data_IF_035306012099
#
_entry.id   IF_035306012099
#
_cell.length_a   1.000
_cell.length_b   1.000
_cell.length_c   1.000
_cell.angle_alpha   90.00
_cell.angle_beta   90.00
_cell.angle_gamma   90.00
#
_symmetry.space_group_name_H-M   'P 1'
#
loop_
_entity.id
_entity.type
_entity.pdbx_description
1 polymer ?
#
# COMPACT_ATOMS: atom_id res chain seq x y z
N UNK A 1 7.91 4.73 -21.47
CA UNK A 1 8.15 5.18 -20.10
C UNK A 1 6.23 6.02 -19.98
N UNK A 2 6.08 5.51 -18.92
CA UNK A 2 4.31 5.60 -18.75
C UNK A 2 4.87 7.23 -17.83
N UNK A 3 3.41 7.69 -18.36
CA UNK A 3 3.47 9.32 -17.52
C UNK A 3 2.60 9.12 -16.69
N UNK A 4 2.52 9.74 -15.59
CA UNK A 4 1.25 10.43 -14.12
C UNK A 4 1.36 11.85 -14.66
N UNK A 5 -0.09 12.14 -15.17
CA UNK A 5 0.13 13.62 -14.96
C UNK A 5 -0.20 14.06 -13.42
N UNK A 6 0.74 15.11 -13.10
CA UNK A 6 0.42 15.23 -11.66
C UNK A 6 -0.78 16.64 -11.81
N UNK A 7 -1.76 16.40 -10.81
CA UNK A 7 -3.03 17.93 -11.50
C UNK A 7 -1.96 18.44 -11.14
N UNK A 8 -2.53 20.06 -11.91
CA UNK A 8 -2.21 21.35 -12.08
C UNK A 8 -2.24 21.92 -10.38
N UNK A 9 -3.04 21.37 -9.73
CA UNK A 9 -3.55 21.89 -8.30
C UNK A 9 -3.21 20.52 -7.43
N UNK A 10 -2.89 20.29 -6.58
CA UNK A 10 -2.17 19.22 -5.82
C UNK A 10 -2.48 19.50 -4.28
N UNK A 11 -3.71 19.30 -3.53
CA UNK A 11 -4.09 19.01 -2.32
C UNK A 11 -4.77 17.53 -1.41
N UNK A 12 -4.64 17.43 -0.52
CA UNK A 12 -5.32 15.97 0.15
C UNK A 12 -7.03 15.56 -0.98
N UNK A 13 -7.34 16.59 -1.76
CA UNK A 13 -8.35 16.28 -2.34
C UNK A 13 -8.22 15.91 -4.00
N UNK A 14 -7.05 16.53 -4.36
CA UNK A 14 -7.15 16.12 -5.76
C UNK A 14 -5.84 15.03 -5.61
N UNK A 15 -5.02 14.91 -4.44
CA UNK A 15 -4.49 13.75 -4.32
C UNK A 15 -4.68 12.31 -4.54
N UNK A 16 -6.42 11.81 -4.85
CA UNK A 16 -6.77 10.96 -5.21
C UNK A 16 -6.29 10.32 -6.41
N UNK A 17 -6.52 11.27 -7.16
CA UNK A 17 -6.30 10.85 -8.93
C UNK A 17 -5.27 10.79 -9.11
N UNK A 18 -4.10 11.34 -8.15
CA UNK A 18 -2.77 10.83 -8.84
C UNK A 18 -2.12 9.43 -7.89
N UNK A 19 -2.64 9.09 -6.83
CA UNK A 19 -3.23 7.61 -6.15
C UNK A 19 -4.27 6.56 -7.17
N UNK A 20 -5.02 6.77 -8.08
CA UNK A 20 -5.61 6.37 -8.79
C UNK A 20 -4.57 6.04 -10.16
N UNK A 21 -3.84 7.42 -10.35
CA UNK A 21 -3.00 6.64 -11.83
C UNK A 21 -1.95 5.90 -11.89
N UNK A 22 -1.18 6.40 -10.42
CA UNK A 22 -0.35 5.37 -10.07
C UNK A 22 -0.85 4.09 -9.58
N UNK A 23 -1.98 3.49 -9.14
CA UNK A 23 -2.70 2.24 -9.01
C UNK A 23 -2.20 1.39 -10.38
N UNK A 24 -3.04 2.26 -11.44
CA UNK A 24 -3.38 1.67 -13.21
C UNK A 24 -1.94 2.00 -13.65
N UNK A 25 -0.43 2.10 -13.02
CA UNK A 25 0.95 2.35 -13.89
C UNK A 25 0.89 0.57 -14.03
N UNK A 26 1.17 0.53 -15.11
CA UNK A 26 2.22 -0.57 -15.86
C UNK A 26 3.61 -0.72 -15.45
N UNK A 27 4.01 -1.87 -15.16
CA UNK A 27 5.41 -1.97 -14.82
C UNK A 27 6.29 -1.19 -16.13
N UNK A 28 7.74 -0.72 -15.69
CA UNK A 28 8.65 -0.61 -16.57
C UNK A 28 8.63 0.84 -16.32
N UNK A 29 9.23 1.84 -16.90
CA UNK A 29 9.60 3.39 -16.74
C UNK A 29 8.94 4.11 -16.62
N UNK A 30 8.48 4.89 -15.66
CA UNK A 30 7.56 5.98 -15.20
C UNK A 30 8.43 7.07 -14.56
N UNK A 31 7.29 8.42 -15.46
CA UNK A 31 7.64 9.72 -15.42
C UNK A 31 6.22 10.23 -14.60
N UNK A 32 6.79 11.37 -13.57
CA UNK A 32 5.61 11.97 -12.97
C UNK A 32 5.99 13.32 -13.67
N UNK A 33 4.82 14.16 -14.25
CA UNK A 33 4.47 15.25 -14.88
C UNK A 33 4.44 16.61 -13.97
N UNK A 34 5.38 16.94 -13.34
CA UNK A 34 4.61 18.00 -12.37
C UNK A 34 5.03 19.39 -12.96
N UNK A 35 5.34 19.20 -14.54
CA UNK A 35 5.26 20.76 -14.99
C UNK A 35 4.23 22.14 -15.03
N UNK A 36 2.89 21.32 -14.95
CA UNK A 36 1.67 21.80 -15.40
C UNK A 36 1.20 22.24 -13.79
N UNK A 37 1.85 21.88 -12.61
CA UNK A 37 0.82 22.46 -11.24
C UNK A 37 1.47 23.83 -10.97
N UNK A 38 0.27 24.32 -10.92
CA UNK A 38 0.10 25.30 -10.06
C UNK A 38 0.34 26.00 -8.65
N UNK A 39 -0.50 25.21 -7.93
CA UNK A 39 -0.77 24.95 -6.68
C UNK A 39 -0.23 24.10 -6.38
N UNK A 40 0.18 23.75 -4.68
CA UNK A 40 0.65 22.62 -4.36
C UNK A 40 1.05 23.15 -2.49
N UNK A 41 0.09 22.65 -1.97
CA UNK A 41 0.07 22.83 -0.41
C UNK A 41 0.87 21.89 0.06
N UNK A 42 0.86 21.37 1.62
CA UNK A 42 1.76 20.54 2.49
C UNK A 42 1.19 19.17 2.49
N UNK A 43 -0.45 18.86 2.23
CA UNK A 43 -0.77 17.73 1.47
C UNK A 43 -0.08 16.86 0.38
N UNK A 44 -0.25 18.46 -0.83
CA UNK A 44 0.43 17.70 -1.77
C UNK A 44 1.86 17.61 -1.65
N UNK A 45 2.50 18.20 -1.10
CA UNK A 45 4.42 17.79 -0.94
C UNK A 45 4.37 16.13 -0.70
N UNK A 46 3.94 16.32 0.73
CA UNK A 46 4.11 14.94 1.65
C UNK A 46 3.02 14.09 0.67
N UNK A 47 1.71 13.64 0.13
CA UNK A 47 1.24 13.00 -1.12
C UNK A 47 2.52 12.20 -2.22
N UNK A 48 2.93 13.50 -2.88
CA UNK A 48 3.95 13.58 -3.42
C UNK A 48 4.59 12.68 -3.64
N UNK A 49 5.79 12.98 -2.21
CA UNK A 49 7.05 12.13 -1.83
C UNK A 49 6.47 10.67 -1.59
N UNK A 50 5.01 10.47 -0.75
CA UNK A 50 4.37 9.27 -0.77
C UNK A 50 3.77 8.50 -2.00
N UNK A 51 3.61 8.78 -3.02
CA UNK A 51 3.53 8.50 -4.11
C UNK A 51 4.95 7.80 -5.09
N UNK A 52 5.66 8.89 -4.65
CA UNK A 52 7.09 8.27 -5.51
C UNK A 52 7.82 7.25 -4.68
N UNK A 53 7.71 7.41 -3.46
CA UNK A 53 7.82 6.23 -2.53
C UNK A 53 7.06 4.93 -2.71
N UNK A 54 5.93 5.02 -3.12
CA UNK A 54 5.41 3.70 -3.90
C UNK A 54 5.60 3.70 -4.83
N UNK A 55 6.22 4.31 -5.93
CA UNK A 55 6.31 3.78 -7.26
C UNK A 55 7.79 3.70 -7.06
N UNK A 56 8.80 3.79 -6.03
CA UNK A 56 10.50 3.36 -6.40
C UNK A 56 10.18 2.03 -5.40
N UNK A 57 9.06 1.54 -4.68
CA UNK A 57 8.78 0.22 -4.31
C UNK A 57 8.12 -0.74 -5.07
N UNK A 58 7.52 -0.42 -6.61
CA UNK A 58 6.55 -1.20 -7.22
C UNK A 58 7.96 -0.93 -8.82
N UNK A 59 8.26 -0.34 -8.77
CA UNK A 59 9.14 -0.43 -10.36
C UNK A 59 10.76 -0.46 -10.00
N UNK A 60 11.45 -1.45 -11.09
CA UNK A 60 12.53 -1.98 -11.23
C UNK A 60 13.83 -0.43 -10.82
N UNK A 61 13.31 0.29 -11.42
CA UNK A 61 13.84 1.98 -11.49
C UNK A 61 13.41 2.84 -10.96
N UNK A 62 13.74 3.81 -10.16
CA UNK A 62 13.26 5.44 -9.76
C UNK A 62 12.58 6.07 -10.42
N UNK A 63 11.33 6.15 -10.37
CA UNK A 63 10.46 7.12 -11.36
C UNK A 63 10.93 8.35 -11.54
N UNK A 64 11.38 8.34 -12.47
CA UNK A 64 11.59 10.13 -13.13
C UNK A 64 10.54 11.20 -12.71
N UNK A 65 11.04 12.49 -11.79
CA UNK A 65 9.98 13.55 -12.05
C UNK A 65 10.34 14.69 -12.67
N UNK A 66 9.38 15.58 -13.34
CA UNK A 66 10.03 16.85 -13.47
C UNK A 66 9.10 17.89 -12.85
N UNK A 67 9.89 18.83 -12.41
CA UNK A 67 9.82 19.64 -11.85
C UNK A 67 8.47 20.73 -11.91
N UNK A 68 7.77 21.10 -11.13
CA UNK A 68 7.02 22.71 -11.55
C UNK A 68 7.71 24.15 -12.70
N UNK A 69 7.16 24.27 -13.82
CA UNK A 69 7.55 25.33 -14.46
C UNK A 69 7.34 26.83 -13.75
N UNK A 70 6.09 26.43 -12.93
CA UNK A 70 5.65 27.84 -12.21
C UNK A 70 6.89 28.05 -10.79
N UNK A 71 7.25 29.58 -11.53
CA UNK A 71 8.26 30.32 -10.59
C UNK A 71 8.16 30.43 -8.82
N UNK A 72 6.50 30.54 -8.82
CA UNK A 72 5.98 30.31 -7.70
C UNK A 72 5.88 29.22 -7.04
N UNK A 73 5.79 28.52 -7.76
CA UNK A 73 5.51 26.98 -6.95
C UNK A 73 6.88 26.25 -6.45
N UNK A 74 7.84 26.10 -7.76
CA UNK A 74 9.31 26.09 -7.54
C UNK A 74 9.97 26.44 -6.59
N UNK A 75 10.06 27.69 -6.25
CA UNK A 75 10.28 28.56 -5.29
C UNK A 75 9.72 28.20 -4.04
N UNK A 76 8.20 27.83 -3.76
CA UNK A 76 7.54 27.57 -2.80
C UNK A 76 8.32 26.05 -2.13
N UNK A 77 8.54 25.12 -3.04
CA UNK A 77 9.23 23.42 -3.07
C UNK A 77 10.61 23.62 -2.84
N UNK A 78 11.29 25.15 -2.89
CA UNK A 78 12.63 25.34 -2.30
C UNK A 78 12.49 25.36 -0.95
N UNK A 79 11.41 26.62 -0.75
CA UNK A 79 11.66 26.87 0.29
C UNK A 79 11.00 25.59 1.81
N UNK A 80 10.40 24.90 1.17
CA UNK A 80 9.82 23.78 1.68
C UNK A 80 10.80 22.46 1.80
N UNK A 81 12.30 22.68 1.11
CA UNK A 81 12.83 21.71 1.38
C UNK A 81 12.41 20.25 0.60
N UNK A 82 11.58 20.32 -0.48
CA UNK A 82 10.83 19.16 -0.89
C UNK A 82 12.18 18.39 -1.80
N UNK A 83 12.68 18.93 -2.68
CA UNK A 83 13.81 18.94 -3.55
C UNK A 83 15.23 17.27 -2.92
N UNK A 84 15.23 18.01 -1.56
CA UNK A 84 16.11 16.95 -0.62
C UNK A 84 15.60 15.76 -0.21
N UNK A 85 14.31 15.49 0.17
CA UNK A 85 13.32 14.51 0.19
C UNK A 85 13.09 13.89 -1.24
N UNK A 86 12.65 13.98 -2.53
CA UNK A 86 12.48 13.89 -3.57
C UNK A 86 12.92 13.52 -4.07
N UNK A 87 14.89 13.07 -3.42
CA UNK A 87 16.13 11.92 -4.25
C UNK A 87 15.76 11.22 -3.60
N UNK A 88 15.21 11.07 -2.46
CA UNK A 88 15.46 9.71 -1.91
C UNK A 88 14.48 8.97 -2.58
N UNK A 89 13.27 9.06 -3.47
CA UNK A 89 12.12 8.11 -3.76
C UNK A 89 12.16 8.51 -5.51
N UNK A 90 13.23 10.25 -5.70
CA UNK A 90 12.43 10.26 -7.44
C UNK A 90 13.52 9.89 -8.27
N UNK A 91 13.89 9.55 -9.14
CA UNK A 91 15.09 10.30 -10.33
C UNK A 91 14.82 11.69 -10.53
N UNK A 92 15.59 12.80 -10.05
CA UNK A 92 15.97 13.78 -10.80
C UNK A 92 17.28 14.17 -11.98
N UNK A 93 16.54 14.66 -12.42
CA UNK A 93 17.49 15.22 -13.91
C UNK A 93 18.28 16.53 -12.69
N UNK A 94 19.93 16.33 -13.47
CA UNK A 94 20.50 17.39 -12.91
C UNK A 94 20.25 18.29 -13.89
N UNK A 95 19.78 19.37 -13.27
CA UNK A 95 19.62 20.48 -14.00
C UNK A 95 18.67 21.31 -12.84
N UNK A 96 18.87 22.11 -11.94
CA UNK A 96 17.92 22.87 -11.31
C UNK A 96 18.76 23.31 -10.21
N UNK A 97 18.79 24.68 -10.41
CA UNK A 97 19.45 26.32 -9.61
C UNK A 97 19.12 26.21 -8.23
N UNK A 98 20.40 25.74 -7.17
CA UNK A 98 20.48 26.01 -6.02
C UNK A 98 20.24 27.40 -5.72
N UNK A 99 19.07 28.07 -5.31
CA UNK A 99 18.59 29.11 -5.39
C UNK A 99 17.69 29.49 -3.89
N UNK A 100 18.65 29.08 -3.12
CA UNK A 100 18.14 29.43 -1.26
C UNK A 100 17.75 30.83 -1.46
N UNK A 101 16.64 30.83 -1.49
CA UNK A 101 15.52 32.20 -1.19
C UNK A 101 15.82 32.50 0.08
N UNK A 102 16.81 33.40 0.44
CA UNK A 102 16.98 33.97 1.81
C UNK A 102 15.82 35.49 2.26
N UNK A 103 14.87 34.41 2.18
CA UNK A 103 13.69 35.27 2.48
C UNK A 103 12.95 34.49 4.29
N UNK A 104 12.18 35.88 4.73
CA UNK A 104 11.69 34.89 5.81
C UNK A 104 10.50 34.44 5.66
N UNK A 105 10.35 33.28 5.98
CA UNK A 105 9.62 32.35 5.52
C UNK A 105 8.63 32.05 6.13
N UNK A 106 6.89 32.78 5.29
CA UNK A 106 5.93 32.05 6.17
C UNK A 106 5.60 30.34 6.27
N UNK A 107 6.90 29.59 6.24
CA UNK A 107 6.95 27.95 6.10
C UNK A 107 7.16 27.86 8.02
N UNK A 108 6.11 27.51 8.61
CA UNK A 108 6.49 26.66 9.91
C UNK A 108 6.88 25.52 10.02
N UNK A 109 6.81 24.89 8.99
CA UNK A 109 7.88 23.37 9.58
C UNK A 109 8.14 22.98 7.80
N UNK A 110 9.12 23.55 6.88
CA UNK A 110 9.40 22.32 6.35
C UNK A 110 9.25 20.61 6.08
N UNK A 111 9.17 20.56 4.91
CA UNK A 111 9.45 18.99 4.89
C UNK A 111 10.45 18.15 5.55
N UNK A 112 10.06 17.72 6.48
CA UNK A 112 10.83 16.80 7.45
C UNK A 112 10.36 15.03 7.87
N UNK A 113 11.46 14.53 7.72
CA UNK A 113 11.19 13.20 7.56
C UNK A 113 10.98 12.44 9.02
N UNK A 114 10.20 11.22 9.11
CA UNK A 114 9.61 10.77 10.68
C UNK A 114 10.14 9.61 10.61
N UNK A 115 11.31 9.19 11.12
CA UNK A 115 11.39 7.62 10.77
C UNK A 115 11.55 7.17 12.53
N UNK A 116 11.73 7.93 13.36
CA UNK A 116 12.54 7.70 14.54
C UNK A 116 11.86 8.85 15.96
N UNK A 117 12.35 8.18 17.12
CA UNK A 117 11.40 9.24 18.28
C UNK A 117 12.01 10.38 18.27
N UNK A 118 13.35 10.22 17.79
CA UNK A 118 14.29 11.89 17.89
C UNK A 118 14.09 12.67 17.06
N UNK A 119 13.43 12.24 15.95
CA UNK A 119 12.79 12.93 14.83
C UNK A 119 12.16 13.87 15.14
N UNK A 120 10.84 12.83 15.95
CA UNK A 120 9.88 14.23 16.73
C UNK A 120 10.08 14.78 17.61
N UNK A 121 10.82 14.78 18.37
CA UNK A 121 11.76 15.96 18.87
C UNK A 121 12.12 17.03 18.25
N UNK A 122 12.61 16.93 18.13
CA UNK A 122 13.17 17.46 16.71
C UNK A 122 12.13 18.67 15.72
N UNK A 123 11.05 18.05 15.62
CA UNK A 123 9.77 18.70 14.64
C UNK A 123 9.27 19.51 15.98
N UNK A 124 8.64 19.25 17.03
CA UNK A 124 8.36 19.89 17.90
C UNK A 124 9.02 21.11 18.34
N UNK A 125 10.31 20.83 18.61
CA UNK A 125 11.34 21.93 18.86
C UNK A 125 11.50 23.27 18.33
N UNK A 126 11.56 22.40 16.55
CA UNK A 126 11.60 23.71 15.54
C UNK A 126 10.39 24.52 15.31
N UNK A 127 9.21 23.70 15.60
CA UNK A 127 7.86 24.23 15.67
C UNK A 127 7.84 25.28 17.10
N UNK A 128 8.30 25.11 18.05
CA UNK A 128 7.80 25.40 19.52
C UNK A 128 9.01 27.28 18.94
N UNK A 129 9.84 27.14 18.57
CA UNK A 129 11.05 28.36 18.06
C UNK A 129 10.37 29.18 17.31
N UNK A 130 9.68 28.56 15.86
CA UNK A 130 9.14 29.33 14.80
C UNK A 130 7.93 29.79 15.05
N UNK A 131 6.75 28.63 15.60
CA UNK A 131 5.17 29.63 16.09
C UNK A 131 5.40 30.20 17.22
N UNK A 132 6.34 30.32 18.14
CA UNK A 132 5.84 31.24 18.85
C UNK A 132 6.11 32.74 18.54
N UNK A 133 6.59 32.88 17.17
CA UNK A 133 6.43 34.26 16.43
C UNK A 133 5.51 34.18 15.53
N UNK A 134 4.61 33.10 14.80
CA UNK A 134 4.09 33.10 13.89
C UNK A 134 2.40 32.85 14.21
N UNK A 135 2.50 32.28 15.10
CA UNK A 135 0.81 31.99 15.89
C UNK A 135 0.53 33.27 17.14
N UNK A 136 1.20 33.02 17.71
CA UNK A 136 1.35 34.76 18.42
C UNK A 136 1.17 35.92 17.56
N UNK A 137 2.68 36.09 17.01
CA UNK A 137 2.22 37.41 16.10
C UNK A 137 1.62 37.81 14.76
N UNK A 138 0.90 36.54 13.98
CA UNK A 138 0.42 36.62 12.99
C UNK A 138 -0.88 35.96 13.08
N UNK A 139 -1.02 35.05 13.62
CA UNK A 139 -2.75 34.17 14.04
C UNK A 139 -3.53 34.99 14.88
N UNK A 140 -3.00 35.28 16.23
CA UNK A 140 -3.72 36.25 16.79
C UNK A 140 -3.66 35.20 18.07
N UNK A 141 -3.56 33.91 17.90
CA UNK A 141 -3.59 32.78 18.73
C UNK A 141 -2.57 32.95 20.66
N UNK A 142 -3.74 32.72 21.60
CA UNK A 142 -3.03 32.80 22.76
C UNK A 142 -1.72 31.70 22.63
N UNK A 143 -0.75 31.97 23.81
CA UNK A 143 0.37 31.26 24.33
C UNK A 143 -0.05 29.80 24.41
N UNK A 144 -1.06 29.59 25.22
CA UNK A 144 -1.48 28.09 25.45
C UNK A 144 -1.83 27.42 24.14
N UNK A 145 -2.46 27.99 23.20
CA UNK A 145 -2.67 27.19 21.83
C UNK A 145 -1.32 26.66 20.62
N UNK A 146 0.17 27.26 20.83
CA UNK A 146 1.27 26.88 20.78
C UNK A 146 1.90 25.55 20.97
N UNK A 147 1.62 25.40 22.60
CA UNK A 147 1.88 24.09 23.15
C UNK A 147 0.51 22.85 23.20
N UNK A 148 -0.35 23.61 22.60
CA UNK A 148 -1.60 22.76 22.14
C UNK A 148 -1.21 22.18 20.34
N UNK A 149 -0.37 23.14 19.88
CA UNK A 149 -0.49 22.97 18.54
C UNK A 149 1.03 22.15 18.22
N UNK A 150 2.14 22.10 19.34
CA UNK A 150 3.15 21.09 20.01
C UNK A 150 2.58 20.06 19.98
N UNK A 151 1.68 19.46 21.01
CA UNK A 151 0.67 18.21 21.35
C UNK A 151 0.10 17.59 20.40
N UNK A 152 -0.36 18.58 19.52
CA UNK A 152 -1.11 17.88 18.08
C UNK A 152 0.05 17.37 17.32
N UNK A 153 1.33 17.92 16.66
CA UNK A 153 1.71 17.74 15.95
C UNK A 153 2.98 16.23 16.31
N UNK A 154 3.15 16.47 17.67
CA UNK A 154 3.94 15.16 18.57
C UNK A 154 2.73 13.80 18.06
N UNK A 155 1.30 14.17 18.30
CA UNK A 155 0.52 12.72 18.44
C UNK A 155 0.38 12.14 17.15
N UNK A 156 0.27 12.84 16.25
CA UNK A 156 0.21 13.06 14.75
C UNK A 156 1.63 12.21 14.33
N UNK A 157 2.66 12.65 14.73
CA UNK A 157 4.07 12.17 14.11
C UNK A 157 4.87 11.12 14.78
N UNK A 158 3.75 10.74 16.14
CA UNK A 158 4.57 9.19 16.73
C UNK A 158 3.73 8.52 16.22
N UNK A 159 2.18 8.90 15.95
CA UNK A 159 1.60 7.81 15.48
C UNK A 159 2.29 6.78 14.30
N UNK A 160 3.16 7.60 13.55
CA UNK A 160 4.06 7.15 12.18
C UNK A 160 5.12 6.16 12.68
N UNK A 161 5.63 6.41 13.96
CA UNK A 161 7.00 5.92 14.43
C UNK A 161 6.17 4.25 15.16
N UNK A 162 5.29 4.62 15.59
CA UNK A 162 4.27 3.49 16.53
C UNK A 162 3.58 2.50 15.80
N UNK A 163 3.26 2.77 14.64
CA UNK A 163 2.01 2.08 14.27
C UNK A 163 2.18 2.25 12.54
N UNK A 164 2.81 2.69 11.83
CA UNK A 164 3.10 2.42 10.32
C UNK A 164 3.72 1.55 9.79
N UNK A 165 4.85 1.32 11.11
CA UNK A 165 6.42 0.13 10.05
C UNK A 165 6.65 0.66 8.67
N UNK A 166 6.57 2.37 8.74
CA UNK A 166 6.81 2.58 7.22
C UNK A 166 7.61 4.14 7.69
N UNK A 167 8.75 4.88 7.66
CA UNK A 167 9.19 5.93 7.86
C UNK A 167 7.52 7.08 6.69
N UNK A 168 8.08 8.03 7.06
CA UNK A 168 6.72 8.95 6.73
C UNK A 168 7.70 10.68 6.83
N UNK A 169 6.53 11.36 6.43
CA UNK A 169 7.06 13.03 6.05
C UNK A 169 5.84 13.96 6.87
N UNK A 170 6.40 14.87 7.50
CA UNK A 170 5.64 16.32 7.97
C UNK A 170 6.07 17.62 7.42
N UNK A 171 5.26 18.10 7.26
CA UNK A 171 4.74 19.50 6.47
C UNK A 171 4.36 20.42 7.19
N UNK A 172 4.17 21.93 7.44
CA UNK A 172 3.50 22.79 7.96
C UNK A 172 3.29 24.21 7.52
N UNK A 173 2.49 24.89 6.92
CA UNK A 173 2.14 26.02 6.22
C UNK A 173 1.08 26.69 6.21
N UNK A 174 1.60 28.06 6.77
CA UNK A 174 0.55 29.31 7.30
C UNK A 174 -0.20 29.42 5.81
N UNK A 175 -1.32 30.08 6.00
CA UNK A 175 -2.45 30.88 4.62
C UNK A 175 -3.12 31.92 5.19
N UNK A 176 -3.23 32.83 4.29
CA UNK A 176 -4.36 33.62 4.58
C UNK A 176 -5.19 33.51 3.33
N UNK A 177 -6.88 32.60 4.25
CA UNK A 177 -8.11 32.28 3.33
C UNK A 177 -9.06 33.32 2.99
N UNK A 178 -8.19 34.85 2.62
CA UNK A 178 -8.96 36.20 2.49
C UNK A 178 -10.70 35.88 2.01
N UNK A 179 -10.57 35.25 0.77
CA UNK A 179 -11.78 34.77 0.55
C UNK A 179 -12.24 33.25 0.40
N UNK A 180 -12.00 32.97 1.44
CA UNK A 180 -13.03 31.79 2.09
C UNK A 180 -13.24 31.94 3.27
N UNK A 181 -12.72 31.95 4.32
CA UNK A 181 -12.47 32.14 5.66
C UNK A 181 -12.68 33.31 6.69
N UNK A 182 -11.53 34.24 5.55
CA UNK A 182 -11.44 35.72 6.01
C UNK A 182 -10.30 36.15 6.97
N UNK A 183 -9.76 34.47 7.64
CA UNK A 183 -8.69 34.29 8.40
C UNK A 183 -7.78 33.82 7.95
N UNK A 184 -6.85 33.90 8.49
CA UNK A 184 -5.32 33.11 8.48
C UNK A 184 -5.69 31.81 9.42
N UNK A 185 -5.16 30.40 8.52
CA UNK A 185 -5.05 29.14 8.63
C UNK A 185 -3.90 28.47 8.24
N UNK A 186 -3.61 27.44 9.28
CA UNK A 186 -2.68 26.52 9.27
C UNK A 186 -2.66 25.07 8.35
N UNK A 187 -1.89 24.85 7.83
CA UNK A 187 -2.35 23.07 7.19
C UNK A 187 -1.16 22.40 7.57
N UNK A 188 -1.27 21.40 8.25
CA UNK A 188 -0.13 20.14 8.56
C UNK A 188 -0.73 19.36 7.80
N UNK A 189 0.25 18.77 7.35
CA UNK A 189 -0.01 17.08 6.39
C UNK A 189 1.35 16.64 7.36
N UNK A 190 0.98 15.11 7.66
CA UNK A 190 1.32 13.99 7.70
C UNK A 190 1.10 12.91 6.84
N UNK A 191 2.13 12.12 6.66
CA UNK A 191 1.78 10.99 5.44
C UNK A 191 2.98 10.17 5.79
N UNK A 192 2.48 8.69 5.40
CA UNK A 192 3.33 7.49 5.28
C UNK A 192 2.93 6.39 4.51
N UNK A 193 4.03 5.58 4.30
CA UNK A 193 3.34 4.55 2.89
C UNK A 193 3.51 3.23 4.20
N UNK A 194 3.01 3.30 5.25
CA UNK A 194 3.24 2.32 5.77
C UNK A 194 1.50 1.07 5.72
N UNK A 195 1.71 0.15 6.58
CA UNK A 195 0.36 -0.96 6.73
C UNK A 195 -0.94 -0.30 6.87
N UNK A 196 -0.89 1.45 7.18
CA UNK A 196 -2.49 1.41 7.51
C UNK A 196 -2.94 1.30 8.52
N UNK A 197 -3.99 1.87 8.80
CA UNK A 197 -5.43 1.66 10.07
C UNK A 197 -5.82 0.71 9.98
N UNK A 198 -5.93 -0.01 9.18
CA UNK A 198 -6.44 -1.44 9.13
C UNK A 198 -5.77 -2.53 9.53
N UNK A 199 -4.16 -2.46 8.67
CA UNK A 199 -3.21 -3.53 8.87
C UNK A 199 -3.04 -3.16 10.78
N UNK A 200 -3.18 -2.09 10.88
CA UNK A 200 -2.44 -1.55 12.16
C UNK A 200 -3.61 -2.26 13.34
N UNK A 201 -4.88 -1.98 13.23
CA UNK A 201 -5.52 -2.43 14.10
C UNK A 201 -5.94 -4.20 13.91
N UNK A 202 -5.76 -4.39 13.28
CA UNK A 202 -6.48 -6.07 12.46
C UNK A 202 -5.90 -7.04 13.65
N UNK A 203 -4.86 -6.88 14.37
CA UNK A 203 -4.30 -8.22 15.45
C UNK A 203 -5.12 -7.94 16.25
N UNK A 204 -5.52 -7.13 17.00
CA UNK A 204 -6.23 -6.59 18.06
C UNK A 204 -8.25 -6.87 17.99
N UNK A 205 -8.06 -6.12 16.82
CA UNK A 205 -10.08 -5.62 16.79
C UNK A 205 -10.39 -6.29 15.89
N UNK A 206 -10.27 -7.00 14.51
CA UNK A 206 -10.41 -7.88 13.19
C UNK A 206 -11.71 -8.66 13.61
N UNK A 207 -11.27 -9.52 14.35
CA UNK A 207 -12.52 -10.89 15.19
C UNK A 207 -13.78 -9.81 15.69
N UNK A 208 -13.97 -8.60 16.37
CA UNK A 208 -14.65 -7.73 17.13
C UNK A 208 -15.58 -7.48 15.60
N UNK A 209 -15.10 -7.23 14.57
CA UNK A 209 -15.89 -6.47 13.05
C UNK A 209 -16.17 -7.79 12.22
N UNK A 210 -15.37 -8.73 12.59
CA UNK A 210 -15.84 -9.85 11.52
C UNK A 210 -15.78 -9.42 10.03
N UNK A 211 -16.62 -9.74 9.52
CA UNK A 211 -16.65 -9.58 8.12
C UNK A 211 -16.75 -7.92 7.47
N UNK A 212 -17.29 -7.08 8.47
CA UNK A 212 -17.20 -5.74 8.68
C UNK A 212 -15.75 -5.11 8.44
N UNK A 213 -14.84 -5.83 8.58
CA UNK A 213 -13.24 -5.30 9.03
C UNK A 213 -13.13 -4.82 7.44
N UNK A 214 -12.53 -3.72 7.49
CA UNK A 214 -12.00 -2.90 6.23
C UNK A 214 -12.03 -1.52 6.82
N UNK A 215 -11.22 -0.57 5.64
CA UNK A 215 -10.25 0.59 5.58
C UNK A 215 -11.74 1.11 6.50
N UNK A 216 -12.66 1.75 5.91
CA UNK A 216 -13.48 2.35 6.31
C UNK A 216 -13.58 2.27 8.03
N UNK A 217 -14.23 0.51 7.92
CA UNK A 217 -14.56 0.52 9.82
C UNK A 217 -13.35 0.61 10.71
N UNK A 218 -12.25 0.47 10.17
CA UNK A 218 -10.57 0.67 10.87
C UNK A 218 -10.20 2.34 11.36
N UNK A 219 -10.96 3.15 10.43
CA UNK A 219 -10.92 4.55 10.47
C UNK A 219 -11.71 4.77 11.15
N UNK A 220 -13.05 4.10 11.25
CA UNK A 220 -14.11 4.97 11.86
C UNK A 220 -13.76 3.95 13.41
N UNK A 221 -12.95 3.15 13.64
CA UNK A 221 -12.84 2.20 15.50
C UNK A 221 -11.44 3.25 15.64
N UNK A 222 -10.24 3.81 14.90
CA UNK A 222 -9.36 4.79 15.83
C UNK A 222 -9.99 5.85 15.67
N UNK A 223 -10.27 6.79 14.39
CA UNK A 223 -11.01 8.53 14.51
C UNK A 223 -12.08 8.41 15.76
N UNK A 224 -12.91 7.71 15.67
CA UNK A 224 -14.46 7.94 16.26
C UNK A 224 -14.54 7.17 18.12
N UNK A 225 -13.91 6.24 17.73
CA UNK A 225 -13.76 5.13 19.02
C UNK A 225 -12.69 5.16 19.92
N UNK A 226 -11.44 5.61 18.98
CA UNK A 226 -10.12 5.83 19.66
C UNK A 226 -9.41 4.36 20.29
N UNK A 227 -9.62 3.84 18.97
CA UNK A 227 -9.11 2.31 19.22
C UNK A 227 -7.53 2.04 18.60
N UNK A 228 -7.10 1.51 19.48
CA UNK A 228 -5.48 1.34 19.15
C UNK A 228 -5.02 0.02 19.32
N UNK A 229 -3.57 -0.41 18.68
CA UNK A 229 -3.02 -1.45 18.16
C UNK A 229 -2.25 -2.10 20.22
N UNK A 230 -2.15 -1.29 20.77
CA UNK A 230 -1.63 -1.32 22.13
C UNK A 230 -2.35 -0.48 23.05
N UNK A 231 -3.01 -1.99 23.65
CA UNK A 231 -4.35 -1.39 24.92
C UNK A 231 -3.67 -1.51 26.14
N UNK A 232 -3.11 0.26 27.14
CA UNK A 232 -2.61 0.05 27.75
C UNK A 232 -3.49 1.47 28.03
N UNK A 233 -3.22 1.42 29.41
CA UNK A 233 -4.22 2.92 30.12
C UNK A 233 -3.74 3.84 30.32
N UNK A 234 -4.25 4.96 28.95
CA UNK A 234 -4.11 6.16 28.68
C UNK A 234 -3.67 6.18 27.06
N UNK A 235 -3.52 5.09 26.26
CA UNK A 235 -2.98 5.08 25.21
C UNK A 235 -4.35 5.38 24.45
N UNK A 236 -4.21 5.70 23.03
CA UNK A 236 -5.82 5.32 22.10
C UNK A 236 -6.15 7.10 22.29
N UNK A 237 -5.68 7.68 22.94
CA UNK A 237 -6.73 9.46 23.28
C UNK A 237 -5.91 10.43 22.37
N UNK A 238 -4.74 10.05 21.63
CA UNK A 238 -3.60 11.23 20.85
C UNK A 238 -5.17 11.83 19.81
N UNK A 239 -5.39 10.80 18.78
CA UNK A 239 -6.72 10.88 17.52
C UNK A 239 -7.50 12.00 18.10
N UNK A 240 -8.68 11.20 19.47
CA UNK A 240 -9.89 11.84 19.23
C UNK A 240 -9.42 13.10 20.55
N UNK A 241 -8.33 12.90 20.76
CA UNK A 241 -8.09 14.80 21.21
C UNK A 241 -7.36 16.10 20.62
N UNK A 242 -7.02 15.44 19.26
CA UNK A 242 -6.37 15.73 18.46
C UNK A 242 -7.97 16.47 17.52
N UNK A 243 -8.83 15.65 17.54
CA UNK A 243 -10.11 15.81 16.57
C UNK A 243 -10.59 17.02 17.84
N UNK A 244 -10.69 16.54 19.35
CA UNK A 244 -11.30 17.85 19.98
C UNK A 244 -10.78 19.53 19.50
N UNK A 245 -9.63 19.14 19.78
CA UNK A 245 -8.39 20.42 19.64
C UNK A 245 -9.02 21.13 18.55
N UNK A 246 -9.07 20.48 17.38
CA UNK A 246 -9.27 21.31 16.02
C UNK A 246 -10.69 21.23 15.50
N UNK A 247 -11.51 20.52 16.25
CA UNK A 247 -13.15 21.45 16.34
C UNK A 247 -13.53 22.68 17.15
N UNK A 248 -12.31 22.76 18.31
CA UNK A 248 -12.22 23.80 19.46
C UNK A 248 -12.14 25.27 18.29
N UNK A 249 -10.89 24.73 17.20
CA UNK A 249 -10.55 26.08 16.38
C UNK A 249 -11.04 26.26 15.38
N UNK A 250 -12.40 25.22 15.08
CA UNK A 250 -13.48 25.76 13.93
C UNK A 250 -12.56 25.17 12.78
N UNK A 251 -11.98 24.43 12.66
CA UNK A 251 -11.10 23.84 12.04
C UNK A 251 -11.43 22.07 10.99
N UNK A 252 -10.72 21.42 10.28
CA UNK A 252 -10.96 20.75 9.57
C UNK A 252 -9.99 19.95 10.26
N UNK A 253 -10.15 18.48 10.54
CA UNK A 253 -9.23 17.06 10.24
C UNK A 253 -10.19 15.94 9.43
N UNK A 254 -9.20 15.60 8.66
CA UNK A 254 -8.89 14.27 7.58
C UNK A 254 -7.95 13.57 7.89
N UNK A 255 -8.48 12.18 7.70
CA UNK A 255 -7.50 10.93 7.78
C UNK A 255 -7.89 10.15 6.50
N UNK A 256 -6.76 10.02 5.68
CA UNK A 256 -6.83 8.87 4.36
C UNK A 256 -5.94 7.64 4.56
N UNK A 257 -6.54 6.23 4.18
CA UNK A 257 -5.77 5.33 4.37
C UNK A 257 -6.65 4.35 4.07
N UNK A 258 -5.72 2.93 3.19
CA UNK A 258 -6.11 2.38 2.33
C UNK A 258 -7.17 2.63 1.08
N UNK A 259 -8.50 2.41 1.46
CA UNK A 259 -9.38 2.74 0.35
C UNK A 259 -10.25 3.73 0.61
N UNK A 260 -10.37 4.29 2.26
CA UNK A 260 -11.51 5.22 3.28
C UNK A 260 -10.47 6.54 3.25
N UNK A 261 -11.69 7.44 3.64
CA UNK A 261 -11.09 9.01 4.26
C UNK A 261 -12.13 9.18 5.05
N UNK A 262 -11.99 9.40 6.37
CA UNK A 262 -12.88 10.57 7.25
C UNK A 262 -12.37 11.26 7.41
N UNK A 263 -13.36 12.08 7.90
CA UNK A 263 -12.91 13.80 8.65
C UNK A 263 -14.31 14.11 9.60
N UNK A 264 -13.69 15.23 10.19
CA UNK A 264 -14.40 15.78 11.27
C UNK A 264 -14.35 17.33 10.66
N UNK A 265 -15.85 17.21 9.75
CA UNK A 265 -16.04 18.17 8.99
C UNK A 265 -16.64 19.26 9.27
N UNK A 266 -16.15 21.16 9.71
CA UNK A 266 -16.90 22.54 9.96
C UNK A 266 -17.79 22.29 9.15
N UNK A 267 -19.05 23.44 9.37
CA UNK A 267 -20.18 23.96 8.78
C UNK A 267 -19.90 24.61 7.58
N UNK A 268 -18.48 25.46 7.39
CA UNK A 268 -18.16 25.76 6.29
C UNK A 268 -17.50 25.22 4.95
N UNK A 269 -17.27 23.89 5.48
CA UNK A 269 -16.95 22.79 4.55
C UNK A 269 -17.59 21.52 4.15
N UNK A 270 -17.84 21.51 2.76
CA UNK A 270 -18.81 20.56 2.23
C UNK A 270 -18.18 19.27 2.32
N UNK A 271 -17.06 18.57 2.63
CA UNK A 271 -16.35 17.55 2.13
C UNK A 271 -17.40 16.61 3.21
N UNK A 272 -17.28 15.30 2.20
CA UNK A 272 -17.94 14.47 3.14
C UNK A 272 -17.19 13.69 4.78
N UNK A 273 -18.18 13.68 5.72
CA UNK A 273 -17.41 12.63 6.61
C UNK A 273 -17.27 11.63 6.63
N UNK A 274 -16.97 10.86 5.78
CA UNK A 274 -16.62 9.51 5.06
C UNK A 274 -16.75 9.18 3.51
N UNK A 275 -15.48 8.61 2.96
CA UNK A 275 -15.78 7.91 2.19
C UNK A 275 -14.97 6.86 1.83
N UNK A 276 -15.41 5.58 0.89
CA UNK A 276 -15.05 4.62 0.74
C UNK A 276 -14.91 4.53 -0.78
N UNK A 277 -13.86 3.21 -1.03
CA UNK A 277 -14.17 3.05 -2.42
C UNK A 277 -12.89 3.91 -3.34
N UNK A 278 -12.08 4.70 -2.59
CA UNK A 278 -10.82 5.33 -2.95
C UNK A 278 -9.72 4.53 -3.53
N UNK A 279 -9.34 4.79 -4.60
CA UNK A 279 -8.28 3.68 -5.24
C UNK A 279 -7.03 3.96 -4.02
N UNK A 280 -6.44 3.00 -3.62
CA UNK A 280 -5.28 2.80 -2.68
C UNK A 280 -4.61 2.84 -3.05
N UNK A 281 -3.35 4.08 -2.87
CA UNK A 281 -2.18 4.80 -2.70
C UNK A 281 -0.84 3.59 -3.23
N UNK A 282 -0.95 2.30 -2.34
CA UNK A 282 -0.10 1.44 -2.73
C UNK A 282 -1.08 -0.05 -3.05
N UNK A 283 -1.28 -0.15 -4.20
CA UNK A 283 -1.91 -1.77 -3.96
C UNK A 283 -0.98 -2.50 -3.03
N UNK A 284 -1.40 -3.21 -2.31
CA UNK A 284 -1.15 -4.09 -1.38
C UNK A 284 -1.69 -5.55 -1.96
N UNK A 285 -0.38 -5.58 -2.88
CA UNK A 285 0.40 -6.75 -3.43
C UNK A 285 0.42 -7.93 -1.97
N UNK A 286 0.82 -7.39 -1.20
CA UNK A 286 0.95 -8.17 0.54
C UNK A 286 -1.04 -8.69 0.53
N UNK A 287 -1.54 -8.25 0.69
CA UNK A 287 -3.02 -8.05 1.09
C UNK A 287 -3.49 -9.30 0.15
N UNK A 288 -2.74 -9.75 -1.07
CA UNK A 288 -2.82 -11.18 -1.68
C UNK A 288 -2.73 -11.71 -1.04
N UNK A 289 -1.56 -12.02 -0.54
CA UNK A 289 -0.59 -13.00 0.57
C UNK A 289 -1.15 -13.52 2.33
N UNK A 290 -2.31 -14.68 1.95
CA UNK A 290 -2.26 -15.60 3.31
C UNK A 290 -1.20 -16.33 3.37
N UNK A 291 0.37 -16.45 4.06
CA UNK A 291 0.76 -17.32 5.05
C UNK A 291 0.06 -18.38 5.20
N UNK A 292 -0.82 -19.30 5.11
CA UNK A 292 -1.14 -20.31 5.84
C UNK A 292 -0.24 -21.49 5.82
N UNK A 293 0.29 -22.00 6.94
CA UNK A 293 1.19 -22.55 8.05
C UNK A 293 1.14 -23.47 8.14
N UNK A 294 1.66 -24.77 7.38
CA UNK A 294 1.52 -26.27 7.50
C UNK A 294 2.71 -26.79 8.46
N UNK A 295 3.23 -25.89 9.43
CA UNK A 295 4.20 -25.97 10.40
C UNK A 295 3.74 -26.78 11.83
N UNK A 296 2.33 -27.25 12.31
CA UNK A 296 1.66 -27.68 13.06
C UNK A 296 1.54 -29.05 13.00
N UNK A 297 2.10 -30.20 11.69
CA UNK A 297 2.50 -31.21 11.21
C UNK A 297 3.80 -31.51 10.52
N UNK A 298 4.22 -32.33 11.37
CA UNK A 298 5.64 -32.65 10.48
C UNK A 298 5.40 -33.88 9.93
N UNK A 299 4.28 -34.67 9.71
CA UNK A 299 4.27 -35.83 9.32
C UNK A 299 2.74 -35.58 8.63
N UNK A 300 2.68 -35.62 7.36
CA UNK A 300 1.13 -35.56 6.74
C UNK A 300 0.88 -36.95 5.69
N UNK A 301 0.87 -37.53 6.88
CA UNK A 301 0.51 -39.19 6.19
C UNK A 301 -0.74 -39.97 6.20
N UNK A 302 -2.05 -39.39 6.84
CA UNK A 302 -3.08 -39.98 6.81
C UNK A 302 -3.89 -38.83 6.52
N UNK A 303 -5.15 -39.66 5.94
CA UNK A 303 -6.19 -38.63 5.19
C UNK A 303 -6.74 -38.08 6.24
N UNK A 304 -7.04 -38.05 7.49
CA UNK A 304 -7.78 -37.60 8.74
C UNK A 304 -6.45 -36.64 8.88
N UNK A 305 -5.71 -36.12 9.60
CA UNK A 305 -4.75 -35.11 9.93
C UNK A 305 -4.31 -34.42 7.90
N UNK A 306 -4.49 -35.02 6.90
CA UNK A 306 -4.89 -34.22 5.59
C UNK A 306 -5.65 -33.20 5.89
N UNK A 307 -6.83 -33.59 6.14
CA UNK A 307 -8.08 -33.06 6.27
C UNK A 307 -8.66 -32.10 7.16
N UNK A 308 -8.04 -32.26 8.35
CA UNK A 308 -7.58 -31.27 9.30
C UNK A 308 -6.95 -29.53 8.83
N UNK A 309 -5.66 -30.03 7.95
CA UNK A 309 -4.76 -29.33 7.73
C UNK A 309 -5.75 -28.16 6.52
N UNK A 310 -6.46 -29.23 5.69
CA UNK A 310 -7.33 -28.42 4.82
C UNK A 310 -8.30 -27.57 4.94
N UNK A 311 -8.64 -28.25 6.19
CA UNK A 311 -10.23 -27.57 6.89
C UNK A 311 -9.25 -26.02 7.69
N UNK A 312 -8.19 -26.16 8.03
CA UNK A 312 -7.34 -25.22 8.73
C UNK A 312 -6.82 -24.18 7.72
N UNK A 313 -6.53 -24.47 6.66
CA UNK A 313 -6.39 -23.48 6.08
C UNK A 313 -7.34 -22.87 4.76
N UNK A 314 -8.48 -23.48 5.06
CA UNK A 314 -9.84 -23.10 3.98
C UNK A 314 -10.36 -21.87 5.45
N UNK A 315 -10.56 -22.68 6.75
CA UNK A 315 -10.64 -21.37 7.62
C UNK A 315 -9.64 -19.88 7.54
N UNK A 316 -8.58 -20.41 7.59
CA UNK A 316 -7.90 -18.69 7.08
C UNK A 316 -8.07 -18.32 5.96
N UNK A 317 -8.68 -18.68 4.85
CA UNK A 317 -9.03 -17.88 3.73
C UNK A 317 -10.10 -17.21 3.44
N UNK A 318 -10.09 -16.06 3.61
CA UNK A 318 -11.71 -15.30 4.04
C UNK A 318 -11.84 -15.25 2.67
N UNK A 319 -13.09 -15.21 2.37
CA UNK A 319 -14.25 -14.87 1.44
C UNK A 319 -14.32 -13.23 0.89
N UNK A 320 -13.14 -12.76 0.89
CA UNK A 320 -13.35 -11.76 0.56
C UNK A 320 -13.59 -11.05 -1.05
N UNK A 321 -13.65 -9.32 -1.34
CA UNK A 321 -14.41 -9.00 -2.73
C UNK A 321 -13.04 -8.87 -3.29
N UNK A 322 -11.50 -9.47 -3.12
CA UNK A 322 -10.51 -8.95 -3.89
C UNK A 322 -9.95 -10.28 -4.35
N UNK A 323 -9.04 -10.65 -5.19
CA UNK A 323 -8.42 -11.67 -5.77
C UNK A 323 -7.27 -11.69 -4.44
N UNK A 324 -7.14 -12.88 -4.32
CA UNK A 324 -5.74 -13.13 -3.00
C UNK A 324 -4.96 -14.74 -3.65
N UNK A 325 -3.72 -14.40 -3.06
CA UNK A 325 -2.62 -15.59 -3.20
C UNK A 325 -2.58 -16.17 -1.90
N UNK A 326 -2.80 -17.32 -2.07
CA UNK A 326 -2.13 -18.03 -0.81
C UNK A 326 -0.70 -18.71 -1.07
N UNK A 327 -0.10 -18.36 0.23
CA UNK A 327 1.10 -19.25 0.07
C UNK A 327 0.90 -20.10 1.02
N UNK A 328 1.13 -21.67 0.45
CA UNK A 328 1.38 -23.00 1.39
C UNK A 328 2.45 -23.32 1.96
N UNK A 329 2.85 -23.13 2.99
CA UNK A 329 4.45 -23.74 3.41
C UNK A 329 4.12 -24.85 3.78
N UNK A 330 5.20 -26.13 3.07
CA UNK A 330 5.25 -27.14 3.34
C UNK A 330 7.05 -27.05 3.89
N UNK A 331 7.58 -26.12 3.96
CA UNK A 331 9.00 -26.79 4.19
C UNK A 331 9.19 -27.44 5.69
N UNK A 332 8.12 -27.33 6.97
CA UNK A 332 8.74 -28.46 7.46
C UNK A 332 7.83 -29.21 7.44
N UNK A 333 7.20 -29.82 6.54
CA UNK A 333 6.59 -31.15 5.86
C UNK A 333 7.60 -32.21 6.06
N UNK A 334 7.88 -33.25 6.05
CA UNK A 334 9.01 -33.73 6.02
C UNK A 334 8.67 -35.83 5.30
N UNK A 335 7.40 -35.62 5.52
CA UNK A 335 6.96 -36.58 4.59
C UNK A 335 5.45 -36.33 4.42
N UNK A 336 4.97 -36.42 2.85
CA UNK A 336 3.68 -36.42 2.37
C UNK A 336 2.93 -37.32 1.49
N UNK A 337 2.09 -37.97 1.85
CA UNK A 337 2.16 -39.34 1.05
C UNK A 337 0.94 -39.03 0.13
N UNK A 338 0.22 -39.90 -0.43
CA UNK A 338 -0.96 -39.48 -1.83
C UNK A 338 -2.22 -39.27 -1.06
N UNK A 339 -2.78 -39.83 0.04
CA UNK A 339 -3.95 -39.29 0.78
C UNK A 339 -4.20 -37.87 1.06
N UNK A 340 -2.66 -37.40 1.53
CA UNK A 340 -2.42 -35.74 2.41
C UNK A 340 -2.48 -35.14 1.41
N UNK A 341 -1.62 -35.46 -0.12
CA UNK A 341 -1.51 -34.26 -1.14
C UNK A 341 -2.82 -34.13 -1.76
N UNK A 342 -3.33 -35.72 -1.88
CA UNK A 342 -4.65 -34.80 -2.11
C UNK A 342 -5.77 -34.82 -1.33
N UNK A 343 -5.91 -34.60 -0.19
CA UNK A 343 -6.43 -33.36 0.63
C UNK A 343 -5.98 -32.06 0.34
N UNK A 344 -4.81 -31.89 1.32
CA UNK A 344 -4.53 -30.30 1.04
C UNK A 344 -3.72 -29.88 0.13
N UNK A 345 -3.57 -30.53 -1.22
CA UNK A 345 -3.07 -30.04 -2.33
C UNK A 345 -4.49 -29.86 -3.84
N UNK A 346 -4.53 -30.84 -3.48
CA UNK A 346 -5.96 -31.39 -4.64
C UNK A 346 -7.18 -31.15 -4.49
N UNK A 347 -7.71 -31.55 -3.03
CA UNK A 347 -8.87 -30.80 -2.96
C UNK A 347 -9.18 -29.45 -2.49
N UNK A 348 -8.25 -28.64 -1.99
CA UNK A 348 -7.91 -27.28 -1.65
C UNK A 348 -8.25 -26.46 -3.16
N UNK A 349 -7.36 -26.98 -4.08
CA UNK A 349 -7.71 -26.58 -5.26
C UNK A 349 -9.15 -26.43 -6.00
N UNK A 350 -9.27 -27.60 -5.56
CA UNK A 350 -11.08 -27.61 -6.50
C UNK A 350 -11.93 -27.15 -5.77
N UNK A 351 -11.67 -26.69 -4.44
CA UNK A 351 -12.88 -26.00 -4.04
C UNK A 351 -12.37 -24.64 -4.39
N UNK A 352 -11.59 -24.33 -4.97
CA UNK A 352 -11.05 -22.78 -5.25
C UNK A 352 -11.10 -22.46 -6.53
N UNK A 353 -10.80 -23.44 -7.62
CA UNK A 353 -10.85 -23.75 -9.02
C UNK A 353 -11.60 -23.38 -10.13
N UNK A 354 -13.12 -23.06 -9.35
CA UNK A 354 -14.05 -22.42 -9.99
C UNK A 354 -13.76 -20.45 -10.83
N UNK A 355 -13.76 -21.01 -12.05
CA UNK A 355 -13.15 -19.75 -12.87
C UNK A 355 -14.50 -18.26 -12.74
N UNK A 356 -15.77 -18.69 -12.23
CA UNK A 356 -16.86 -18.00 -11.85
C UNK A 356 -16.63 -17.61 -10.27
N UNK A 357 -16.04 -17.93 -9.73
CA UNK A 357 -15.52 -17.73 -7.97
C UNK A 357 -15.07 -16.51 -8.07
N UNK A 358 -15.80 -15.61 -8.04
CA UNK A 358 -15.15 -14.02 -7.43
C UNK A 358 -15.44 -13.91 -6.11
N UNK A 359 -13.88 -13.77 -5.56
CA UNK A 359 -12.98 -12.97 -6.37
C UNK A 359 -11.96 -14.14 -6.21
N UNK A 360 -10.99 -13.87 -7.05
CA UNK A 360 -10.28 -15.29 -7.50
C UNK A 360 -9.08 -15.51 -6.57
N UNK A 361 -8.62 -16.93 -6.01
CA UNK A 361 -8.00 -17.38 -5.14
C UNK A 361 -6.81 -17.76 -6.07
N UNK A 362 -5.81 -17.50 -5.84
CA UNK A 362 -4.42 -18.10 -5.97
C UNK A 362 -4.09 -18.69 -5.02
N UNK A 363 -2.95 -20.02 -5.90
CA UNK A 363 -2.22 -20.48 -4.57
C UNK A 363 -1.01 -21.37 -4.90
N UNK A 364 0.41 -20.61 -4.23
CA UNK A 364 1.88 -21.61 -4.34
C UNK A 364 1.71 -22.42 -3.07
N UNK A 365 2.97 -23.07 -3.58
CA UNK A 365 3.44 -24.24 -2.33
C UNK A 365 4.64 -24.31 -2.41
N UNK A 366 5.09 -23.93 -1.59
CA UNK A 366 6.35 -23.35 -0.67
C UNK A 366 7.34 -24.67 -0.01
N UNK A 367 8.29 -24.62 -0.27
CA UNK A 367 9.35 -25.88 0.45
C UNK A 367 9.12 -27.37 0.28
N UNK A 368 8.72 -27.59 -0.97
CA UNK A 368 8.20 -28.58 -1.51
C UNK A 368 9.75 -29.57 -1.75
N UNK A 369 9.91 -30.11 -1.30
CA UNK A 369 11.62 -30.97 -1.62
C UNK A 369 10.69 -32.13 -2.30
N UNK A 370 11.81 -33.05 -2.97
CA UNK A 370 11.82 -33.96 -4.06
C UNK A 370 11.10 -35.21 -3.48
N UNK A 371 11.34 -35.62 -2.50
CA UNK A 371 10.32 -36.39 -1.96
C UNK A 371 8.30 -36.19 -1.66
N UNK A 372 8.63 -35.09 -1.89
CA UNK A 372 6.86 -34.52 -2.24
C UNK A 372 6.48 -34.46 -3.63
N UNK A 373 7.52 -34.29 -4.75
CA UNK A 373 6.78 -34.08 -5.78
C UNK A 373 6.17 -35.74 -6.75
N UNK A 374 6.36 -36.58 -6.43
CA UNK A 374 5.77 -37.84 -6.80
C UNK A 374 4.21 -37.45 -6.56
N UNK A 375 3.66 -37.46 -4.93
CA UNK A 375 2.78 -37.43 -4.40
C UNK A 375 1.89 -36.48 -5.43
N UNK A 376 2.81 -35.37 -4.78
CA UNK A 376 1.49 -33.86 -5.68
C UNK A 376 1.28 -33.87 -6.84
N UNK A 377 2.24 -34.61 -8.23
CA UNK A 377 2.23 -34.94 -9.24
C UNK A 377 0.80 -35.60 -9.83
N UNK A 378 0.99 -36.74 -9.10
CA UNK A 378 0.21 -38.32 -9.24
C UNK A 378 -1.20 -37.30 -8.46
N UNK A 379 -1.82 -36.58 -7.70
CA UNK A 379 -2.52 -36.08 -7.36
C UNK A 379 -3.35 -34.84 -8.08
N UNK A 380 -2.47 -34.35 -8.83
CA UNK A 380 -2.81 -33.04 -9.70
C UNK A 380 -3.31 -33.89 -10.99
N UNK A 381 -2.59 -34.60 -11.72
CA UNK A 381 -3.09 -35.23 -12.88
C UNK A 381 -4.14 -35.93 -12.57
N UNK A 382 -4.27 -37.01 -11.64
CA UNK A 382 -5.43 -37.52 -11.43
C UNK A 382 -6.71 -36.88 -10.95
N UNK A 383 -6.62 -35.67 -10.90
CA UNK A 383 -7.91 -34.51 -10.73
C UNK A 383 -7.69 -33.74 -11.87
N UNK A 384 -6.80 -33.42 -12.54
CA UNK A 384 -6.68 -32.92 -13.59
C UNK A 384 -6.33 -31.28 -14.02
N UNK A 385 -6.17 -31.10 -12.17
CA UNK A 385 -4.98 -29.82 -12.06
C UNK A 385 -3.63 -29.55 -12.16
N UNK A 386 -3.52 -28.41 -12.23
CA UNK A 386 -2.08 -27.59 -11.92
C UNK A 386 -1.58 -26.70 -10.57
N UNK A 387 -0.84 -27.03 -10.81
CA UNK A 387 -0.14 -26.14 -9.42
C UNK A 387 1.05 -25.44 -9.75
N UNK A 388 1.32 -24.10 -9.20
CA UNK A 388 2.43 -23.69 -9.13
C UNK A 388 3.17 -23.82 -7.79
N UNK A 389 4.46 -24.61 -7.64
CA UNK A 389 5.11 -24.89 -6.51
C UNK A 389 6.56 -24.35 -6.43
N UNK A 390 7.06 -24.27 -5.01
CA UNK A 390 8.72 -23.40 -5.12
C UNK A 390 9.33 -24.82 -4.56
N UNK A 391 10.99 -25.13 -5.19
CA UNK A 391 11.71 -26.56 -4.78
C UNK A 391 12.67 -25.93 -4.72
N UNK A 392 13.43 -26.04 -3.45
CA UNK A 392 15.03 -25.51 -3.10
C UNK A 392 14.73 -24.39 -3.04
N UNK A 393 14.25 -23.46 -2.54
CA UNK A 393 14.01 -22.14 -1.21
C UNK A 393 14.07 -21.28 -2.67
N UNK A 394 14.32 -21.32 -3.96
CA UNK A 394 14.12 -20.00 -5.21
C UNK A 394 13.05 -20.46 -6.37
N UNK A 395 13.86 -21.82 -6.80
CA UNK A 395 12.93 -22.42 -8.19
C UNK A 395 11.24 -22.69 -8.20
N UNK A 396 10.56 -22.40 -9.05
CA UNK A 396 9.45 -22.37 -8.98
C UNK A 396 9.04 -23.59 -10.46
N UNK A 397 7.97 -24.31 -10.21
CA UNK A 397 8.28 -25.37 -11.53
C UNK A 397 6.07 -25.53 -11.41
N UNK A 398 6.43 -25.66 -12.28
CA UNK A 398 4.18 -25.95 -12.85
C UNK A 398 4.25 -27.75 -12.49
N UNK A 399 3.43 -28.16 -11.88
CA UNK A 399 3.60 -29.54 -11.58
C UNK A 399 1.99 -30.00 -11.80
N UNK A 400 1.08 -31.26 -12.27
CA UNK A 400 0.00 -31.75 -12.54
C UNK A 400 -0.12 -31.67 -14.06
N UNK A 401 -1.22 -31.90 -14.73
CA UNK A 401 -1.98 -32.13 -15.69
C UNK A 401 -1.71 -30.48 -16.48
N UNK A 402 -1.24 -30.55 -17.22
CA UNK A 402 -0.20 -29.28 -18.59
C UNK A 402 -0.73 -30.13 -19.74
N UNK A 403 -0.89 -29.00 -20.52
CA UNK A 403 -0.63 -29.27 -22.01
C UNK A 403 1.15 -28.65 -22.60
N UNK A 404 1.65 -29.22 -23.58
CA UNK A 404 2.82 -28.95 -23.88
C UNK A 404 2.89 -27.26 -24.12
N UNK A 405 2.04 -26.54 -24.69
CA UNK A 405 1.63 -25.05 -24.54
C UNK A 405 1.83 -24.44 -24.03
N UNK A 406 0.93 -24.92 -23.09
CA UNK A 406 0.84 -24.39 -21.39
C UNK A 406 2.15 -24.75 -20.83
N UNK A 407 2.80 -25.40 -20.70
CA UNK A 407 4.04 -25.74 -20.10
C UNK A 407 5.26 -24.33 -20.37
N UNK A 408 5.11 -24.10 -22.49
CA UNK A 408 6.41 -23.44 -22.69
C UNK A 408 6.06 -21.89 -22.56
N UNK A 409 4.59 -21.88 -22.50
CA UNK A 409 4.16 -20.38 -21.90
C UNK A 409 3.98 -19.77 -21.17
N UNK A 410 3.76 -21.10 -19.88
CA UNK A 410 3.94 -20.68 -18.32
C UNK A 410 5.23 -20.36 -17.95
N UNK A 411 6.29 -20.99 -19.12
CA UNK A 411 8.04 -21.22 -18.55
C UNK A 411 8.51 -19.50 -18.91
N UNK A 412 7.87 -19.59 -20.13
CA UNK A 412 8.19 -17.83 -20.69
C UNK A 412 7.78 -16.57 -19.96
N UNK A 413 6.66 -16.57 -19.27
CA UNK A 413 5.58 -15.93 -18.30
C UNK A 413 6.67 -15.95 -17.03
N UNK A 414 7.45 -17.15 -16.71
CA UNK A 414 8.08 -17.23 -15.51
C UNK A 414 9.48 -16.68 -15.28
N UNK A 415 9.61 -16.64 -17.05
CA UNK A 415 10.95 -16.00 -16.97
C UNK A 415 10.92 -14.84 -17.22
N UNK A 416 10.05 -14.33 -17.98
CA UNK A 416 10.15 -12.46 -17.92
C UNK A 416 9.31 -11.78 -16.40
N UNK A 417 8.73 -12.74 -15.97
CA UNK A 417 8.01 -12.35 -14.66
C UNK A 417 6.78 -11.80 -14.86
N UNK A 418 7.07 -10.74 -15.93
CA UNK A 418 5.45 -9.77 -16.03
C UNK A 418 5.33 -9.67 -17.13
N UNK A 419 4.30 -9.38 -17.79
CA UNK A 419 4.14 -9.12 -19.15
C UNK A 419 2.68 -8.53 -19.19
N UNK A 420 3.10 -7.16 -19.89
CA UNK A 420 1.89 -6.74 -20.41
C UNK A 420 1.57 -6.47 -21.47
N UNK A 421 0.35 -6.01 -22.07
CA UNK A 421 -0.67 -6.50 -22.84
C UNK A 421 -0.07 -6.51 -24.46
N UNK A 422 0.94 -5.62 -24.82
CA UNK A 422 1.68 -5.24 -25.55
C UNK A 422 2.70 -6.21 -25.83
N UNK A 423 3.42 -6.56 -24.86
CA UNK A 423 4.27 -7.79 -24.74
C UNK A 423 3.83 -9.06 -25.15
N UNK A 424 2.71 -9.96 -24.58
CA UNK A 424 1.87 -10.78 -24.70
C UNK A 424 1.78 -10.94 -26.28
N UNK A 425 1.45 -9.50 -27.30
CA UNK A 425 1.28 -10.12 -28.62
C UNK A 425 2.72 -10.19 -29.41
N UNK A 426 3.89 -9.34 -28.66
CA UNK A 426 5.34 -9.94 -28.74
C UNK A 426 5.57 -11.26 -28.60
N UNK A 427 4.98 -11.52 -27.38
CA UNK A 427 6.23 -12.62 -27.05
C UNK A 427 5.30 -13.79 -27.53
N UNK A 428 3.73 -13.52 -27.23
CA UNK A 428 3.27 -14.94 -28.47
C UNK A 428 2.51 -14.47 -29.63
N UNK A 429 3.43 -14.57 -30.57
CA UNK A 429 2.46 -14.34 -32.20
C UNK A 429 1.77 -15.28 -32.41
N UNK A 430 1.54 -16.49 -32.05
CA UNK A 430 0.59 -17.61 -32.15
C UNK A 430 -0.43 -17.50 -31.16
N UNK A 431 -1.74 -17.86 -32.21
CA UNK A 431 -2.76 -17.83 -31.82
C UNK A 431 -3.21 -19.21 -30.55
N UNK A 432 -2.33 -20.25 -30.81
CA UNK A 432 -2.65 -21.56 -29.95
C UNK A 432 -1.52 -21.13 -28.65
N UNK A 433 -0.34 -20.27 -28.54
CA UNK A 433 0.33 -19.61 -27.46
C UNK A 433 -0.74 -18.40 -26.89
N UNK A 434 -1.61 -17.87 -27.29
CA UNK A 434 -2.34 -16.39 -26.82
C UNK A 434 -3.37 -17.40 -26.23
N UNK A 435 -3.90 -18.84 -26.82
CA UNK A 435 -4.77 -19.35 -25.95
C UNK A 435 -4.54 -19.57 -24.86
N UNK A 436 -2.74 -20.41 -25.05
CA UNK A 436 -2.43 -21.03 -23.84
C UNK A 436 -2.57 -19.98 -22.41
N UNK A 437 -2.10 -18.72 -22.41
CA UNK A 437 -2.06 -18.02 -21.90
C UNK A 437 -3.25 -17.84 -20.92
N UNK A 438 -4.41 -17.27 -21.92
CA UNK A 438 -5.93 -17.17 -21.08
C UNK A 438 -6.26 -18.34 -20.50
N UNK A 439 -5.37 -19.63 -21.03
CA UNK A 439 -5.52 -20.93 -20.19
C UNK A 439 -5.14 -20.65 -19.08
N UNK A 440 -4.07 -20.35 -18.83
CA UNK A 440 -2.73 -20.42 -17.79
C UNK A 440 -3.88 -19.67 -16.60
N UNK A 441 -4.34 -18.12 -17.29
CA UNK A 441 -4.98 -17.23 -16.28
C UNK A 441 -6.16 -17.79 -15.64
N UNK A 442 -7.11 -18.44 -16.32
CA UNK A 442 -8.52 -19.27 -16.02
C UNK A 442 -8.26 -20.32 -15.11
N UNK A 443 -7.03 -21.14 -14.97
CA UNK A 443 -6.45 -22.04 -14.25
C UNK A 443 -5.79 -21.36 -13.11
N UNK A 444 -5.36 -20.36 -12.96
CA UNK A 444 -5.21 -19.46 -11.65
C UNK A 444 -3.77 -19.60 -11.18
N UNK A 445 -3.05 -20.27 -13.06
CA UNK A 445 -1.47 -20.71 -12.74
C UNK A 445 -0.74 -19.19 -12.75
N UNK A 446 -1.03 -18.46 -13.56
CA UNK A 446 -0.33 -16.70 -13.65
C UNK A 446 -1.43 -15.88 -13.32
N UNK A 447 -1.37 -14.57 -12.53
CA UNK A 447 -2.17 -13.91 -12.42
C UNK A 447 -2.47 -12.80 -13.61
N UNK A 448 -3.71 -12.48 -13.70
CA UNK A 448 -4.01 -11.49 -14.84
C UNK A 448 -4.17 -10.16 -14.51
N UNK A 449 -3.87 -8.69 -15.20
CA UNK A 449 -3.18 -7.65 -14.42
C UNK A 449 -4.27 -7.15 -15.47
N UNK A 450 -4.92 -6.20 -14.33
CA UNK A 450 -5.74 -4.94 -14.91
C UNK A 450 -5.41 -4.39 -16.33
N UNK A 451 -5.89 -4.11 -17.46
CA UNK A 451 -5.24 -3.89 -18.66
C UNK A 451 -4.91 -5.24 -19.76
N UNK A 452 -5.02 -6.35 -19.78
CA UNK A 452 -4.68 -7.23 -20.26
C UNK A 452 -3.78 -8.21 -20.30
N UNK A 453 -2.68 -7.91 -19.14
CA UNK A 453 -1.70 -8.70 -19.19
C UNK A 453 -1.43 -9.66 -18.46
N UNK A 454 -0.21 -10.62 -18.09
CA UNK A 454 -0.49 -11.05 -17.13
C UNK A 454 1.07 -11.37 -16.09
N UNK A 455 1.40 -11.90 -14.72
CA UNK A 455 2.16 -12.11 -13.74
C UNK A 455 2.36 -13.54 -13.51
N UNK A 456 3.76 -13.87 -13.58
CA UNK A 456 3.92 -15.19 -12.94
C UNK A 456 3.44 -15.04 -11.54
N UNK A 457 3.58 -16.09 -10.51
CA UNK A 457 2.77 -16.42 -9.65
C UNK A 457 4.38 -15.84 -8.47
N UNK A 458 5.19 -16.73 -8.99
CA UNK A 458 7.08 -16.67 -8.41
C UNK A 458 7.10 -14.83 -8.13
N UNK A 459 6.98 -14.21 -9.04
CA UNK A 459 7.41 -13.10 -9.01
C UNK A 459 6.57 -12.13 -7.90
N UNK A 460 5.29 -12.48 -8.04
CA UNK A 460 4.46 -11.96 -6.57
C UNK A 460 4.83 -12.67 -5.11
N UNK A 461 5.34 -14.08 -5.37
CA UNK A 461 6.44 -14.54 -3.64
C UNK A 461 7.70 -13.74 -3.66
N UNK A 462 8.31 -13.23 -4.82
CA UNK A 462 9.46 -13.03 -4.59
C UNK A 462 9.50 -11.56 -4.01
N UNK A 463 8.50 -10.51 -4.66
CA UNK A 463 8.37 -9.71 -3.95
C UNK A 463 8.02 -9.39 -2.45
N UNK A 464 7.41 -10.37 -1.40
CA UNK A 464 7.17 -10.92 -0.24
C UNK A 464 7.74 -11.25 0.51
N UNK A 465 9.20 -11.60 -0.31
CA UNK A 465 10.37 -12.64 0.68
C UNK A 465 11.33 -12.20 2.06
#
# INVERSE_FOLDING_TARGET
MNVIDVPGRLDAGSFDRLAADLADLPDGKALFDARHVRWIDPAGITGLLAAGAVARERLDEPARIQLPESSDVSGYLGRMGFREHAREVFALDEGGSRRTGDGASDVLLEVTSISENQDVHRVVDRVQARAGAILSRTLGYPSPAVVQFSVVLSEVCQNVVEHAEAPGWVAAQTYRWTRRLGRVVLVISVADVGRGFRGSLAEEHAARFGDRWGDGTALEAAFIHGLTRFPDSGRGQGIQQIRKQVRRWNGIIQIRSGTARIADVPEWDDAPPMEEGLEPLAVDVGSLVRRSVASLYSHLVTRPTGRAVRLAIESQISEGRRPTLSLIDLSEVRVLDFSCADEVVAKLLQRHAKPDRSPASFFVFRGVRDAHLDPIQAVLQRHSLAAVVETGGERFRLLGSRSGDELRVWLTVEEVGGLGAEAVGDLFPDEGDRRALVRLGRRRLIFPLPGGGYRALSTLVRDLS
#
